data_IF_362563326551
#
_entry.id   IF_362563326551
#
_cell.length_a   1.000
_cell.length_b   1.000
_cell.length_c   1.000
_cell.angle_alpha   90.00
_cell.angle_beta   90.00
_cell.angle_gamma   90.00
#
_symmetry.space_group_name_H-M   'P 1'
#
loop_
_entity.id
_entity.type
_entity.pdbx_description
1 polymer ?
#
# COMPACT_ATOMS: atom_id res chain seq x y z
N UNK A 1 29.99 31.65 -34.55
CA UNK A 1 31.10 31.82 -32.85
C UNK A 1 30.47 31.69 -31.72
N UNK A 2 30.83 30.75 -31.06
CA UNK A 2 30.69 30.33 -29.44
C UNK A 2 31.29 28.90 -29.78
N UNK A 3 31.97 28.49 -29.17
CA UNK A 3 32.65 27.20 -29.09
C UNK A 3 32.21 26.57 -27.58
N UNK A 4 32.19 25.57 -28.11
CA UNK A 4 32.06 24.05 -26.72
C UNK A 4 33.18 24.65 -26.26
N UNK A 5 33.71 24.40 -24.97
CA UNK A 5 34.51 24.01 -24.05
C UNK A 5 34.02 22.34 -23.35
N UNK A 6 34.52 21.24 -23.73
CA UNK A 6 34.73 19.97 -23.03
C UNK A 6 36.09 20.14 -22.18
N UNK A 7 35.75 20.06 -20.53
CA UNK A 7 36.53 20.28 -19.65
C UNK A 7 36.71 18.63 -19.13
N UNK A 8 37.98 18.10 -19.80
CA UNK A 8 38.25 16.56 -19.48
C UNK A 8 38.86 16.08 -17.77
N UNK A 9 38.15 15.36 -17.51
CA UNK A 9 38.32 14.90 -15.99
C UNK A 9 39.85 14.30 -15.85
N UNK A 10 40.31 14.50 -14.87
CA UNK A 10 41.63 13.95 -14.82
C UNK A 10 41.28 12.50 -13.41
N UNK A 11 41.57 11.64 -14.04
CA UNK A 11 42.22 10.11 -13.49
C UNK A 11 43.61 10.44 -12.21
N UNK A 12 42.99 10.68 -11.09
CA UNK A 12 43.94 10.49 -9.72
C UNK A 12 44.16 8.94 -8.99
N UNK A 13 45.17 8.78 -8.86
CA UNK A 13 45.42 7.29 -8.62
C UNK A 13 44.91 7.32 -6.66
N UNK A 14 45.23 6.25 -5.71
CA UNK A 14 44.56 6.44 -4.53
C UNK A 14 45.81 6.22 -3.77
N UNK A 15 45.66 7.11 -2.53
CA UNK A 15 47.00 8.07 -1.79
C UNK A 15 46.08 6.59 -0.55
N UNK A 16 46.97 5.76 -0.24
CA UNK A 16 47.02 5.09 1.14
C UNK A 16 47.55 6.10 2.40
N UNK A 17 46.47 5.97 2.86
CA UNK A 17 46.53 6.67 4.28
C UNK A 17 46.21 5.75 5.33
N UNK A 18 46.91 4.63 5.99
CA UNK A 18 46.77 4.26 7.51
C UNK A 18 46.23 5.49 8.28
N UNK A 19 45.55 5.22 9.08
CA UNK A 19 44.88 5.17 9.93
C UNK A 19 44.08 4.28 11.09
N UNK A 20 44.92 3.94 12.02
CA UNK A 20 44.20 3.50 13.14
C UNK A 20 43.18 4.17 13.53
N UNK A 21 41.37 3.94 12.93
CA UNK A 21 40.28 4.78 14.22
C UNK A 21 40.17 3.48 15.12
N UNK A 22 40.17 3.72 16.10
CA UNK A 22 39.66 2.85 17.81
C UNK A 22 38.31 2.73 17.15
N UNK A 23 37.91 2.21 16.87
CA UNK A 23 35.78 1.32 17.03
C UNK A 23 35.83 1.75 18.66
N UNK A 24 35.64 2.99 19.44
CA UNK A 24 34.83 2.84 20.20
C UNK A 24 33.87 4.63 20.46
N UNK A 25 32.72 4.04 20.85
CA UNK A 25 31.64 4.92 21.24
C UNK A 25 31.24 5.77 20.34
N UNK A 26 30.39 5.22 19.36
CA UNK A 26 29.23 6.07 18.69
C UNK A 26 27.97 7.16 19.89
N UNK A 27 28.70 7.81 20.72
CA UNK A 27 27.71 8.38 21.22
C UNK A 27 25.92 8.68 20.94
N UNK A 28 25.18 7.82 21.34
CA UNK A 28 23.62 7.69 20.82
C UNK A 28 23.11 8.95 21.49
N UNK A 29 23.34 10.21 20.80
CA UNK A 29 22.83 11.36 20.49
C UNK A 29 21.38 11.37 21.01
N UNK A 30 21.01 11.32 22.17
CA UNK A 30 19.56 11.56 22.76
C UNK A 30 18.66 12.51 21.87
N UNK A 31 18.32 12.47 20.50
CA UNK A 31 17.11 12.99 19.85
C UNK A 31 15.89 12.88 20.91
N UNK A 32 15.19 13.78 21.14
CA UNK A 32 13.89 13.69 21.82
C UNK A 32 12.81 13.81 20.84
N UNK A 33 13.06 12.46 19.82
CA UNK A 33 11.80 12.16 19.27
C UNK A 33 10.54 12.50 19.82
N UNK A 34 9.71 13.59 19.59
CA UNK A 34 8.53 14.10 20.03
C UNK A 34 7.63 12.63 20.24
N UNK A 35 7.31 12.41 21.69
CA UNK A 35 6.08 11.05 21.76
C UNK A 35 5.79 9.55 20.32
N UNK A 36 6.95 9.50 20.25
CA UNK A 36 6.98 7.79 19.36
C UNK A 36 6.58 6.83 20.58
N UNK A 37 5.06 6.56 20.38
CA UNK A 37 4.83 5.49 20.97
C UNK A 37 5.89 4.30 21.06
N UNK A 38 5.87 3.51 22.52
CA UNK A 38 6.82 2.32 22.51
C UNK A 38 6.96 1.13 21.71
N UNK A 39 7.27 0.56 20.91
CA UNK A 39 8.06 -0.21 20.23
C UNK A 39 8.74 -1.41 20.73
N UNK A 40 8.92 -1.73 21.91
CA UNK A 40 9.62 -2.93 22.29
C UNK A 40 9.85 -4.17 21.51
N UNK A 41 8.37 -4.58 20.81
CA UNK A 41 8.31 -5.96 20.27
C UNK A 41 9.62 -6.26 18.98
N UNK A 42 9.59 -5.02 18.36
CA UNK A 42 11.19 -4.70 17.13
C UNK A 42 12.12 -5.41 17.66
N UNK A 43 12.69 -4.99 19.31
CA UNK A 43 13.41 -5.51 20.08
C UNK A 43 13.88 -6.59 20.19
N UNK A 44 13.05 -7.39 20.07
CA UNK A 44 13.35 -8.89 20.58
C UNK A 44 13.44 -9.53 19.49
N UNK A 45 14.53 -10.82 19.29
CA UNK A 45 15.04 -11.32 18.43
C UNK A 45 13.49 -12.24 17.77
N UNK A 46 13.47 -12.52 17.07
CA UNK A 46 13.01 -12.93 16.15
C UNK A 46 11.76 -14.54 16.85
N UNK A 47 12.30 -15.49 17.44
CA UNK A 47 11.81 -16.24 18.07
C UNK A 47 11.53 -16.32 19.45
N UNK A 48 11.75 -15.09 19.91
CA UNK A 48 10.75 -14.54 21.25
C UNK A 48 9.91 -13.77 20.88
N UNK A 49 9.44 -13.33 19.77
CA UNK A 49 8.34 -12.57 19.23
C UNK A 49 6.87 -13.62 19.47
N UNK A 50 6.07 -13.17 20.30
CA UNK A 50 4.84 -14.00 19.89
C UNK A 50 4.01 -13.83 18.47
N UNK A 51 3.27 -15.02 18.58
CA UNK A 51 2.30 -14.79 17.08
C UNK A 51 2.29 -13.68 16.08
N UNK A 52 1.48 -12.48 16.68
CA UNK A 52 1.05 -11.69 16.16
C UNK A 52 2.29 -10.40 15.86
N UNK A 53 2.98 -10.55 16.83
CA UNK A 53 4.46 -10.07 16.66
C UNK A 53 5.16 -10.63 15.31
N UNK A 54 5.56 -11.72 15.00
CA UNK A 54 5.86 -12.26 13.98
C UNK A 54 5.05 -12.07 12.41
N UNK A 55 3.79 -12.16 12.61
CA UNK A 55 2.89 -11.58 11.25
C UNK A 55 3.34 -9.82 10.81
N UNK A 56 3.17 -9.12 12.31
CA UNK A 56 3.64 -7.63 12.23
C UNK A 56 4.83 -7.59 11.50
N UNK A 57 5.98 -7.88 11.64
CA UNK A 57 7.30 -8.30 10.80
C UNK A 57 7.11 -7.99 9.70
N UNK A 58 5.94 -8.36 8.91
CA UNK A 58 5.76 -8.03 7.38
C UNK A 58 6.22 -6.76 6.86
N UNK A 59 5.38 -5.87 7.94
CA UNK A 59 5.48 -4.29 7.11
C UNK A 59 6.90 -3.62 7.83
N UNK A 60 7.79 -4.29 8.28
CA UNK A 60 9.61 -4.07 8.78
C UNK A 60 10.03 -3.94 7.39
N UNK A 61 10.22 -2.13 7.15
CA UNK A 61 11.27 -2.13 6.11
C UNK A 61 12.74 -2.39 6.58
N UNK A 62 13.44 -1.75 5.34
CA UNK A 62 14.70 -1.74 5.74
C UNK A 62 15.52 -0.98 7.35
N UNK A 63 16.33 -1.28 8.04
CA UNK A 63 16.91 -0.84 9.10
C UNK A 63 16.32 1.06 8.97
N UNK A 64 17.41 1.81 7.44
CA UNK A 64 17.60 2.82 7.20
C UNK A 64 15.79 3.37 6.97
N UNK A 65 14.81 2.96 7.13
CA UNK A 65 13.58 3.59 7.44
C UNK A 65 13.24 4.05 8.46
N UNK A 66 14.12 3.29 9.67
CA UNK A 66 13.67 3.91 11.21
C UNK A 66 14.56 4.24 11.81
N UNK A 67 15.79 5.36 11.38
CA UNK A 67 16.82 5.83 11.90
C UNK A 67 16.86 7.12 10.66
N UNK A 68 17.06 8.32 11.58
CA UNK A 68 17.26 9.65 10.94
C UNK A 68 18.43 9.72 10.11
N UNK A 69 18.25 10.17 8.36
CA UNK A 69 19.61 10.04 7.66
C UNK A 69 19.51 11.12 7.52
N UNK A 70 20.85 11.05 6.88
CA UNK A 70 21.16 12.73 6.49
C UNK A 70 20.08 13.32 5.43
N UNK A 71 19.85 14.75 4.83
CA UNK A 71 19.20 15.70 4.50
C UNK A 71 19.07 15.07 3.06
N UNK A 72 18.52 14.25 2.10
CA UNK A 72 18.70 14.36 0.39
C UNK A 72 17.92 16.05 -0.15
N UNK A 73 18.82 16.64 -0.63
CA UNK A 73 18.50 18.11 -1.37
C UNK A 73 17.95 17.95 -2.85
N UNK A 74 18.14 16.95 -3.29
CA UNK A 74 17.94 16.77 -5.01
C UNK A 74 16.15 16.18 -5.02
N UNK A 75 15.52 17.14 -5.78
CA UNK A 75 14.02 16.90 -6.19
C UNK A 75 13.46 15.54 -5.57
N UNK A 76 12.40 14.82 -5.43
CA UNK A 76 12.31 13.47 -5.17
C UNK A 76 12.42 13.18 -7.30
N UNK A 77 12.70 11.73 -7.09
CA UNK A 77 12.48 11.51 -9.07
C UNK A 77 11.33 10.98 -9.03
N UNK A 78 10.97 10.81 -10.16
CA UNK A 78 9.85 10.42 -10.96
C UNK A 78 9.85 9.23 -11.13
N UNK A 79 8.63 8.24 -10.54
CA UNK A 79 8.59 7.03 -10.57
C UNK A 79 7.92 6.58 -11.85
N UNK A 80 8.62 6.12 -13.12
CA UNK A 80 7.16 5.40 -14.00
C UNK A 80 6.31 4.90 -13.92
N UNK A 81 4.99 5.30 -14.09
CA UNK A 81 4.01 4.81 -14.49
C UNK A 81 3.91 3.26 -15.05
N UNK A 82 4.37 3.11 -15.99
CA UNK A 82 4.20 1.96 -16.67
C UNK A 82 5.13 1.20 -16.09
N UNK A 83 6.10 1.18 -15.17
CA UNK A 83 6.50 -0.08 -14.55
C UNK A 83 5.84 -0.39 -13.78
N UNK A 84 4.93 0.25 -12.58
CA UNK A 84 4.04 0.28 -11.99
C UNK A 84 2.75 -0.70 -12.40
N UNK A 85 1.90 -0.08 -13.81
CA UNK A 85 0.96 -0.80 -14.45
C UNK A 85 1.53 -2.67 -14.77
N UNK A 86 2.57 -2.46 -15.35
CA UNK A 86 3.28 -3.98 -15.89
C UNK A 86 3.54 -4.90 -14.88
N UNK A 87 3.88 -4.24 -13.40
CA UNK A 87 4.14 -5.38 -11.96
C UNK A 87 2.81 -5.31 -11.58
N UNK A 88 1.37 -4.41 -11.77
CA UNK A 88 0.46 -4.52 -11.15
C UNK A 88 -0.46 -6.00 -12.09
N UNK A 89 0.01 -6.12 -13.27
CA UNK A 89 -0.57 -6.77 -14.15
C UNK A 89 -0.10 -8.14 -13.68
N UNK A 90 1.31 -8.22 -13.73
CA UNK A 90 2.20 -9.32 -13.30
C UNK A 90 1.65 -9.82 -11.97
N UNK A 91 1.06 -9.09 -11.00
CA UNK A 91 0.56 -9.73 -9.78
C UNK A 91 -0.45 -9.64 -9.58
N UNK A 92 -1.61 -9.43 -10.63
CA UNK A 92 -3.03 -9.88 -10.46
C UNK A 92 -3.42 -10.72 -11.72
N UNK A 93 -2.90 -10.64 -12.50
CA UNK A 93 -3.28 -11.67 -13.44
C UNK A 93 -3.66 -13.12 -13.32
N UNK A 94 -2.26 -13.65 -12.80
CA UNK A 94 -2.05 -14.76 -12.37
C UNK A 94 -3.10 -16.22 -11.84
N UNK A 95 -3.50 -14.92 -10.61
CA UNK A 95 -5.13 -15.65 -10.22
C UNK A 95 -6.26 -16.26 -11.58
N UNK A 96 -6.60 -15.03 -11.91
CA UNK A 96 -7.47 -15.16 -13.02
C UNK A 96 -7.32 -16.17 -13.76
N UNK A 97 -5.82 -15.99 -14.66
CA UNK A 97 -5.15 -17.22 -15.40
C UNK A 97 -5.36 -18.73 -15.07
N UNK A 98 -5.03 -18.27 -13.80
CA UNK A 98 -5.24 -20.33 -13.56
C UNK A 98 -6.48 -20.46 -13.06
N UNK A 99 -7.76 -19.93 -12.52
CA UNK A 99 -8.82 -20.19 -12.64
C UNK A 99 -9.43 -20.65 -14.04
N UNK A 100 -9.38 -19.56 -14.97
CA UNK A 100 -9.65 -19.73 -16.49
C UNK A 100 -8.67 -21.22 -17.03
N UNK A 101 -8.25 -21.14 -16.88
CA UNK A 101 -7.38 -22.58 -17.57
C UNK A 101 -8.02 -23.49 -16.64
N UNK A 102 -8.36 -23.76 -15.12
CA UNK A 102 -8.62 -24.27 -14.70
C UNK A 102 -9.88 -24.87 -15.18
N UNK A 103 -10.88 -24.25 -16.01
CA UNK A 103 -12.20 -24.27 -16.50
C UNK A 103 -11.82 -25.01 -18.22
N UNK A 104 -10.77 -24.70 -19.00
CA UNK A 104 -10.38 -24.71 -19.74
C UNK A 104 -10.05 -26.43 -19.68
N UNK A 105 -8.93 -27.01 -19.00
CA UNK A 105 -8.12 -27.95 -19.10
C UNK A 105 -8.97 -29.47 -17.90
N UNK A 106 -9.93 -28.83 -17.53
CA UNK A 106 -10.85 -29.85 -16.85
C UNK A 106 -11.93 -30.06 -17.30
N UNK A 107 -12.32 -30.99 -17.63
CA UNK A 107 -13.59 -31.78 -18.00
C UNK A 107 -14.93 -31.06 -17.88
N UNK A 108 -15.97 -30.87 -18.69
CA UNK A 108 -16.93 -30.31 -18.46
C UNK A 108 -17.81 -31.50 -17.32
N UNK A 109 -17.70 -32.75 -18.01
CA UNK A 109 -18.32 -33.70 -16.99
C UNK A 109 -17.77 -33.78 -15.60
N UNK A 110 -16.55 -33.28 -15.56
CA UNK A 110 -16.31 -33.70 -14.20
C UNK A 110 -16.91 -32.62 -12.83
N UNK A 111 -16.82 -33.51 -11.36
CA UNK A 111 -17.30 -32.89 -10.14
C UNK A 111 -16.46 -31.41 -10.68
N UNK A 112 -15.38 -31.27 -10.77
CA UNK A 112 -14.50 -30.38 -10.28
C UNK A 112 -14.08 -29.23 -11.15
N UNK A 113 -15.08 -29.34 -12.63
CA UNK A 113 -15.16 -28.54 -13.47
C UNK A 113 -15.39 -27.06 -12.91
N UNK A 114 -16.16 -26.95 -12.15
CA UNK A 114 -16.79 -25.51 -11.77
C UNK A 114 -16.07 -25.35 -10.19
N UNK A 115 -15.67 -24.10 -10.02
CA UNK A 115 -15.38 -23.72 -8.38
C UNK A 115 -16.62 -23.84 -8.34
N UNK A 116 -17.10 -24.06 -6.60
CA UNK A 116 -17.63 -24.09 -5.49
C UNK A 116 -17.29 -22.26 -5.01
N UNK A 117 -18.42 -21.67 -4.85
CA UNK A 117 -17.67 -20.60 -4.29
C UNK A 117 -16.91 -20.30 -2.51
N UNK A 118 -16.78 -21.27 -2.38
CA UNK A 118 -16.03 -21.61 -0.75
C UNK A 118 -14.33 -21.88 -1.76
N UNK A 119 -14.08 -22.65 -2.59
CA UNK A 119 -13.38 -22.63 -3.25
C UNK A 119 -12.70 -21.60 -3.59
N UNK A 120 -13.20 -20.92 -4.40
CA UNK A 120 -13.23 -19.69 -5.01
C UNK A 120 -12.53 -18.89 -3.73
N UNK A 121 -13.19 -18.77 -2.81
CA UNK A 121 -12.73 -17.43 -1.74
C UNK A 121 -12.06 -18.17 -1.66
N UNK A 122 -11.23 -19.22 -0.89
CA UNK A 122 -9.85 -19.77 -0.27
C UNK A 122 -9.15 -19.20 -1.41
N UNK A 123 -9.23 -19.65 -2.67
CA UNK A 123 -8.01 -19.44 -3.62
C UNK A 123 -8.09 -17.79 -3.82
N UNK A 124 -9.10 -17.17 -4.13
CA UNK A 124 -8.93 -15.80 -4.69
C UNK A 124 -8.40 -15.10 -2.40
N UNK A 125 -8.65 -15.40 -1.59
CA UNK A 125 -7.96 -14.82 -0.73
C UNK A 125 -6.71 -15.50 -0.83
N UNK A 126 -6.05 -16.42 -0.57
CA UNK A 126 -4.86 -16.65 -0.71
C UNK A 126 -3.73 -15.87 -1.95
N UNK A 127 -4.30 -15.63 -2.67
CA UNK A 127 -3.87 -15.03 -4.17
C UNK A 127 -4.32 -13.71 -3.65
N UNK A 128 -4.78 -12.89 -3.21
CA UNK A 128 -4.83 -11.65 -2.13
C UNK A 128 -4.07 -11.43 -0.78
N UNK A 129 -3.90 -12.56 -0.39
CA UNK A 129 -3.07 -12.09 0.94
C UNK A 129 -1.03 -12.18 0.41
N UNK A 130 -0.74 -13.44 -0.77
CA UNK A 130 -0.33 -13.23 -1.94
C UNK A 130 0.40 -11.73 -2.06
N UNK A 131 -0.71 -11.59 -2.78
CA UNK A 131 -0.25 -10.02 -3.73
C UNK A 131 -0.06 -8.93 -2.26
N UNK A 132 -0.64 -8.50 -1.76
CA UNK A 132 -0.26 -8.06 -0.22
C UNK A 132 1.04 -8.03 -0.19
N UNK A 133 1.36 -9.42 0.16
CA UNK A 133 2.78 -9.47 1.00
C UNK A 133 4.14 -8.91 -0.20
N UNK A 134 3.34 -9.36 -1.42
CA UNK A 134 4.45 -8.77 -2.62
C UNK A 134 4.61 -6.76 -2.80
N UNK A 135 3.42 -6.47 -2.84
CA UNK A 135 2.89 -5.40 -2.67
C UNK A 135 4.01 -4.67 -1.45
N UNK A 136 3.91 -5.07 0.09
CA UNK A 136 4.83 -4.46 0.57
C UNK A 136 6.33 -4.39 0.73
N UNK A 137 6.86 -5.39 0.47
CA UNK A 137 8.09 -5.57 -0.18
C UNK A 137 8.26 -5.11 -1.43
N UNK A 138 7.19 -4.71 -2.43
CA UNK A 138 7.54 -3.48 -3.42
C UNK A 138 7.85 -2.34 -3.28
N UNK A 139 6.89 -2.18 -1.87
CA UNK A 139 6.90 -0.53 -1.84
C UNK A 139 7.93 -0.19 -0.63
N UNK A 140 8.11 -1.18 -0.23
CA UNK A 140 9.62 -1.39 0.92
C UNK A 140 10.63 -1.18 0.11
N UNK A 141 10.67 -1.83 -1.07
CA UNK A 141 12.20 -1.76 -1.86
C UNK A 141 12.22 -0.18 -2.22
N UNK A 142 11.30 0.67 -2.66
CA UNK A 142 11.42 2.20 -3.05
C UNK A 142 11.73 2.83 -1.74
N UNK A 143 10.97 2.05 -0.93
CA UNK A 143 11.45 3.28 0.66
C UNK A 143 12.97 3.22 0.61
N UNK A 144 13.45 1.94 0.57
CA UNK A 144 15.00 1.82 0.55
C UNK A 144 15.77 2.45 -0.63
N UNK A 145 16.12 2.69 -1.16
CA UNK A 145 16.55 3.26 -3.03
C UNK A 145 16.53 4.42 -2.81
N UNK A 146 14.82 5.25 -2.48
CA UNK A 146 14.88 6.72 -2.47
C UNK A 146 14.52 7.11 -1.39
N UNK A 147 14.68 6.56 -0.14
CA UNK A 147 14.42 7.18 1.23
C UNK A 147 12.97 7.72 1.13
N UNK A 148 12.51 8.07 2.73
CA UNK A 148 10.99 8.50 3.00
C UNK A 148 11.24 9.84 3.08
N UNK A 149 10.33 10.75 2.79
CA UNK A 149 9.72 12.03 3.19
C UNK A 149 10.68 12.30 4.57
N UNK A 150 11.07 13.55 4.92
CA UNK A 150 11.13 14.31 6.10
C UNK A 150 11.94 12.92 6.91
N UNK A 151 12.65 11.93 6.41
CA UNK A 151 13.48 11.02 6.92
C UNK A 151 14.59 11.80 7.69
N UNK A 152 15.07 12.98 7.14
CA UNK A 152 16.52 13.87 7.97
C UNK A 152 15.91 14.32 9.42
N UNK A 153 13.95 14.47 10.15
CA UNK A 153 14.10 14.63 10.74
C UNK A 153 13.21 13.78 12.02
N UNK A 154 12.63 12.78 11.24
CA UNK A 154 12.34 11.99 12.18
C UNK A 154 11.87 10.91 10.82
N UNK A 155 11.89 9.43 11.04
CA UNK A 155 12.13 8.37 10.62
C UNK A 155 10.43 8.06 10.32
N UNK A 156 10.50 6.39 9.59
CA UNK A 156 9.00 6.33 9.69
C UNK A 156 8.90 5.34 11.17
N UNK A 157 7.56 5.42 11.45
CA UNK A 157 6.98 4.68 12.48
C UNK A 157 6.82 3.26 12.85
N UNK A 158 7.56 2.71 14.00
CA UNK A 158 6.63 1.45 13.94
C UNK A 158 5.50 1.47 14.84
N UNK A 159 4.89 -0.13 14.68
CA UNK A 159 3.48 -0.39 15.13
C UNK A 159 3.62 -0.21 16.65
N UNK A 160 2.95 0.61 17.07
CA UNK A 160 3.28 0.43 19.08
C UNK A 160 2.88 -0.64 19.68
N UNK A 161 3.60 -1.19 20.64
CA UNK A 161 3.19 -2.59 21.45
C UNK A 161 2.01 -3.00 21.42
N UNK A 162 1.07 -1.60 21.69
CA UNK A 162 -0.41 -2.58 22.42
C UNK A 162 -1.17 -2.14 21.37
N UNK A 163 -0.60 -1.92 20.06
CA UNK A 163 -1.45 -2.28 18.26
C UNK A 163 -1.18 -3.21 17.77
N UNK A 164 -0.20 -3.97 18.25
CA UNK A 164 0.53 -4.87 17.20
C UNK A 164 -0.83 -5.73 17.10
N UNK A 165 -1.76 -6.48 18.08
CA UNK A 165 -2.61 -7.38 17.75
C UNK A 165 -3.85 -7.07 17.14
N UNK A 166 -4.45 -5.78 17.46
CA UNK A 166 -5.47 -4.50 16.86
C UNK A 166 -4.81 -4.65 15.12
N UNK A 167 -3.50 -4.42 14.43
CA UNK A 167 -2.95 -4.19 13.59
C UNK A 167 -3.10 -5.88 12.89
N UNK A 168 -2.76 -6.79 13.18
CA UNK A 168 -3.12 -8.01 12.35
C UNK A 168 -4.06 -8.42 12.37
N UNK A 169 -5.11 -8.19 13.34
CA UNK A 169 -6.96 -8.67 13.66
C UNK A 169 -7.43 -7.88 12.12
N UNK A 170 -7.01 -6.48 12.28
CA UNK A 170 -7.34 -5.45 10.95
C UNK A 170 -7.52 -6.27 9.65
N UNK A 171 -6.23 -6.26 9.71
CA UNK A 171 -5.63 -6.46 8.27
C UNK A 171 -6.03 -7.82 7.80
N UNK A 172 -6.34 -8.65 8.56
CA UNK A 172 -7.04 -10.34 8.46
C UNK A 172 -8.65 -9.74 8.14
N UNK A 173 -9.18 -9.67 8.99
CA UNK A 173 -10.35 -8.83 8.68
C UNK A 173 -10.52 -8.10 7.41
N UNK A 174 -9.57 -7.03 7.22
CA UNK A 174 -9.48 -6.29 5.92
C UNK A 174 -9.58 -7.31 4.79
N UNK A 175 -8.85 -8.37 4.94
CA UNK A 175 -8.27 -9.42 3.34
C UNK A 175 -9.27 -9.76 3.43
N UNK A 176 -10.12 -10.73 4.72
CA UNK A 176 -11.46 -11.48 4.23
C UNK A 176 -12.46 -10.87 3.74
N UNK A 177 -12.68 -9.24 3.61
CA UNK A 177 -14.14 -8.53 3.82
C UNK A 177 -13.55 -8.13 2.20
N UNK A 178 -12.61 -7.89 1.54
CA UNK A 178 -12.37 -7.60 0.81
C UNK A 178 -12.55 -8.68 -0.70
N UNK A 179 -11.67 -10.59 0.06
CA UNK A 179 -12.16 -11.27 -1.34
C UNK A 179 -13.78 -11.72 -0.83
N UNK A 180 -14.67 -11.28 0.08
CA UNK A 180 -15.74 -12.22 0.03
C UNK A 180 -16.81 -10.79 -0.55
N UNK A 181 -16.56 -9.61 0.11
CA UNK A 181 -17.35 -8.45 -0.27
C UNK A 181 -17.19 -8.56 -1.78
N UNK A 182 -16.02 -8.78 -2.79
CA UNK A 182 -15.71 -8.74 -3.50
C UNK A 182 -16.62 -9.59 -4.89
N UNK A 183 -16.40 -10.98 -4.40
CA UNK A 183 -17.56 -12.11 -4.36
C UNK A 183 -19.38 -11.84 -4.64
N UNK A 184 -18.99 -11.13 -3.18
CA UNK A 184 -20.40 -11.13 -3.12
C UNK A 184 -21.22 -9.68 -4.27
N UNK A 185 -20.23 -8.67 -4.32
CA UNK A 185 -20.76 -7.79 -4.64
C UNK A 185 -20.72 -7.66 -6.42
N UNK A 186 -19.69 -8.30 -6.35
CA UNK A 186 -19.12 -8.63 -8.22
C UNK A 186 -20.10 -10.28 -8.80
N UNK A 187 -21.42 -10.67 -7.85
CA UNK A 187 -22.12 -11.68 -7.90
C UNK A 187 -21.33 -12.94 -8.56
N UNK A 188 -20.71 -13.42 -7.79
CA UNK A 188 -20.10 -14.85 -7.99
C UNK A 188 -20.72 -15.54 -8.90
N UNK A 189 -20.58 -16.32 -10.06
CA UNK A 189 -21.29 -17.98 -10.10
C UNK A 189 -20.24 -18.62 -10.66
N UNK A 190 -20.15 -19.91 -10.09
CA UNK A 190 -19.32 -21.25 -10.62
C UNK A 190 -19.37 -21.07 -11.65
N UNK A 191 -20.51 -21.03 -12.60
CA UNK A 191 -20.82 -21.30 -14.24
C UNK A 191 -20.10 -20.26 -15.32
N UNK A 192 -19.38 -19.26 -14.88
CA UNK A 192 -19.03 -17.83 -15.38
C UNK A 192 -17.51 -17.80 -15.02
N UNK A 193 -16.80 -18.52 -15.53
CA UNK A 193 -15.13 -18.46 -14.86
C UNK A 193 -14.75 -16.88 -15.68
N UNK A 194 -13.67 -16.64 -15.33
CA UNK A 194 -12.88 -15.35 -15.97
C UNK A 194 -12.63 -15.36 -17.23
N UNK A 195 -12.88 -14.38 -17.98
CA UNK A 195 -13.81 -14.18 -19.78
C UNK A 195 -13.44 -12.85 -19.97
N UNK A 196 -12.73 -12.14 -20.78
CA UNK A 196 -12.75 -10.93 -20.98
C UNK A 196 -14.15 -11.27 -22.52
N UNK A 197 -14.72 -10.18 -22.19
CA UNK A 197 -15.77 -9.46 -22.76
C UNK A 197 -17.67 -10.61 -22.23
N UNK A 198 -16.89 -11.50 -21.20
CA UNK A 198 -18.04 -11.75 -20.27
C UNK A 198 -17.82 -11.37 -18.67
N UNK A 199 -17.43 -12.45 -18.08
CA UNK A 199 -16.98 -11.84 -16.49
C UNK A 199 -15.77 -10.72 -16.41
N UNK A 200 -15.31 -10.12 -17.24
CA UNK A 200 -14.66 -8.91 -17.65
C UNK A 200 -14.79 -8.38 -18.99
N UNK A 201 -15.70 -6.81 -18.74
CA UNK A 201 -15.83 -6.28 -19.66
C UNK A 201 -14.79 -5.71 -20.33
N UNK A 202 -15.01 -5.67 -21.58
CA UNK A 202 -13.88 -4.88 -22.59
C UNK A 202 -13.36 -3.22 -22.18
N UNK A 203 -14.23 -2.98 -21.53
CA UNK A 203 -14.35 -1.45 -20.86
C UNK A 203 -14.08 -1.49 -19.32
N UNK A 204 -13.18 -2.22 -18.89
CA UNK A 204 -13.05 -2.63 -17.40
C UNK A 204 -11.86 -1.94 -17.26
N UNK A 205 -10.98 -1.18 -17.64
CA UNK A 205 -10.29 -0.25 -17.12
C UNK A 205 -11.10 1.33 -16.60
N UNK A 206 -11.48 1.33 -17.68
CA UNK A 206 -12.73 2.49 -17.68
C UNK A 206 -13.80 2.75 -16.25
N UNK A 207 -14.49 1.14 -16.34
CA UNK A 207 -15.20 0.72 -15.45
C UNK A 207 -14.80 1.11 -13.72
N UNK A 208 -13.46 0.39 -13.66
CA UNK A 208 -12.73 0.49 -12.67
C UNK A 208 -12.10 1.74 -12.18
N UNK A 209 -11.81 2.39 -13.07
CA UNK A 209 -11.41 3.88 -13.41
C UNK A 209 -12.55 4.89 -12.66
N UNK A 210 -13.06 4.92 -12.80
CA UNK A 210 -15.23 5.41 -12.39
C UNK A 210 -15.12 4.74 -11.32
N UNK A 211 -15.10 3.72 -10.94
CA UNK A 211 -15.28 2.94 -9.88
C UNK A 211 -14.62 3.57 -8.14
N UNK A 212 -13.55 3.51 -8.94
CA UNK A 212 -12.47 4.04 -7.67
C UNK A 212 -12.39 5.43 -7.54
N UNK A 213 -12.93 6.33 -8.72
CA UNK A 213 -12.95 7.96 -8.40
C UNK A 213 -14.79 7.80 -7.87
N UNK A 214 -15.62 6.99 -7.83
CA UNK A 214 -16.54 6.86 -7.18
C UNK A 214 -16.47 6.53 -5.28
N UNK A 215 -15.33 5.53 -5.49
CA UNK A 215 -15.00 5.35 -3.61
C UNK A 215 -14.62 6.58 -3.51
N UNK A 216 -13.42 7.08 -4.02
CA UNK A 216 -12.74 8.25 -3.26
C UNK A 216 -13.62 9.28 -3.26
N UNK A 217 -14.70 9.39 -4.05
CA UNK A 217 -16.10 10.73 -3.73
C UNK A 217 -16.31 10.04 -2.23
N UNK A 218 -16.92 8.75 -1.84
CA UNK A 218 -17.40 8.65 -0.86
C UNK A 218 -16.47 9.22 0.65
N UNK A 219 -15.52 8.42 -0.24
CA UNK A 219 -14.20 9.00 1.10
C UNK A 219 -14.01 10.04 1.60
N UNK A 220 -13.95 11.10 0.72
CA UNK A 220 -13.70 12.21 0.63
C UNK A 220 -14.31 13.09 1.12
N UNK A 221 -15.72 12.57 1.31
CA UNK A 221 -16.81 13.45 2.18
C UNK A 221 -16.85 13.11 3.36
N UNK A 222 -16.60 11.92 3.71
CA UNK A 222 -16.32 11.03 4.83
C UNK A 222 -15.16 11.49 5.51
N UNK A 223 -14.35 11.35 5.36
CA UNK A 223 -12.76 11.98 5.34
C UNK A 223 -12.52 13.59 5.77
N UNK A 224 -13.14 14.13 4.70
CA UNK A 224 -13.17 15.54 4.95
C UNK A 224 -14.16 16.15 6.40
N UNK A 225 -15.11 15.20 6.74
CA UNK A 225 -16.14 15.31 7.23
C UNK A 225 -15.57 15.63 9.07
N UNK A 226 -14.57 13.78 9.13
CA UNK A 226 -13.44 13.70 10.62
C UNK A 226 -12.96 14.97 10.44
N UNK A 227 -12.29 15.24 9.42
CA UNK A 227 -11.37 17.06 9.41
C UNK A 227 -11.70 17.62 10.36
N UNK A 228 -13.12 18.12 9.63
CA UNK A 228 -13.77 19.45 10.09
C UNK A 228 -14.50 19.46 11.03
N UNK A 229 -15.11 18.88 11.47
CA UNK A 229 -16.14 18.42 12.84
C UNK A 229 -15.34 17.88 14.04
N UNK A 230 -15.52 18.73 15.25
CA UNK A 230 -14.70 18.49 16.39
C UNK A 230 -14.78 16.84 16.83
N UNK A 231 -16.35 16.82 16.91
CA UNK A 231 -16.99 15.41 17.60
C UNK A 231 -16.76 14.52 16.46
N UNK A 232 -16.51 14.63 15.74
CA UNK A 232 -16.36 13.69 14.48
C UNK A 232 -14.33 12.96 14.69
N UNK A 233 -13.51 13.80 14.73
CA UNK A 233 -12.62 13.39 14.62
C UNK A 233 -11.91 12.37 15.90
N UNK A 234 -12.52 12.30 16.81
CA UNK A 234 -12.19 10.81 18.11
C UNK A 234 -12.88 9.92 16.92
N UNK A 235 -12.96 9.92 15.72
CA UNK A 235 -12.99 8.43 15.44
C UNK A 235 -12.11 8.19 13.77
N UNK A 236 -11.08 9.07 14.06
CA UNK A 236 -9.92 9.69 12.94
C UNK A 236 -8.59 9.76 13.61
N UNK A 237 -8.92 10.49 14.45
CA UNK A 237 -7.52 10.61 15.44
C UNK A 237 -6.11 9.55 15.93
N UNK A 238 -6.83 8.13 15.79
CA UNK A 238 -6.27 6.94 15.64
C UNK A 238 -5.63 7.08 14.67
N UNK A 239 -5.96 7.01 13.38
CA UNK A 239 -5.11 6.52 12.32
C UNK A 239 -4.45 7.82 12.19
N UNK A 240 -4.39 9.08 12.55
CA UNK A 240 -3.69 9.94 12.52
C UNK A 240 -2.52 10.32 13.58
N UNK A 241 -2.32 9.09 14.40
CA UNK A 241 -1.90 8.84 15.60
C UNK A 241 -0.50 8.38 14.75
N UNK A 242 -0.49 7.88 13.64
CA UNK A 242 1.00 7.45 13.25
C UNK A 242 1.45 8.46 12.44
N UNK A 243 2.53 9.73 12.80
CA UNK A 243 2.97 10.51 11.52
C UNK A 243 3.82 10.21 10.61
N UNK A 244 4.40 8.95 10.62
CA UNK A 244 5.09 8.57 9.45
C UNK A 244 4.62 7.48 9.13
N UNK A 245 3.50 7.01 8.78
CA UNK A 245 3.33 5.31 8.57
C UNK A 245 4.50 4.97 7.39
N UNK A 246 3.80 3.16 7.68
CA UNK A 246 4.97 2.37 6.99
C UNK A 246 3.58 1.74 5.96
N UNK A 247 3.42 1.15 4.90
CA UNK A 247 2.40 0.36 4.14
C UNK A 247 1.27 -0.17 5.06
N UNK A 248 1.45 -1.04 6.27
CA UNK A 248 0.66 -1.70 6.71
C UNK A 248 -0.61 -0.74 8.17
N UNK A 249 0.57 0.15 8.18
CA UNK A 249 -0.05 1.03 9.28
C UNK A 249 -1.41 2.03 8.62
N UNK A 250 -1.55 1.44 7.52
CA UNK A 250 -2.72 2.41 6.57
C UNK A 250 -4.23 1.79 7.28
N UNK A 251 -4.29 0.71 7.91
CA UNK A 251 -5.66 -0.24 8.26
C UNK A 251 -5.44 0.16 9.82
N UNK A 252 -4.64 0.84 10.39
CA UNK A 252 -4.22 1.33 11.80
C UNK A 252 -5.27 2.17 12.22
N UNK A 253 -6.46 1.86 12.72
CA UNK A 253 -7.76 2.73 13.07
C UNK A 253 -8.70 2.76 14.04
N UNK A 254 -9.71 3.09 14.35
CA UNK A 254 -11.02 2.76 15.11
C UNK A 254 -11.91 2.06 14.66
N UNK A 255 -12.57 1.49 14.96
CA UNK A 255 -13.16 0.27 14.92
C UNK A 255 -14.45 0.86 13.75
N UNK A 256 -15.07 2.03 14.21
CA UNK A 256 -16.21 2.82 13.57
C UNK A 256 -15.28 3.13 12.11
N UNK A 257 -14.15 3.95 12.11
CA UNK A 257 -13.27 3.93 10.39
C UNK A 257 -13.13 2.63 10.35
N UNK A 258 -12.28 1.70 10.53
CA UNK A 258 -12.11 0.46 9.86
C UNK A 258 -13.73 0.21 9.34
N UNK A 259 -14.99 -0.09 9.83
CA UNK A 259 -16.33 -0.89 9.62
C UNK A 259 -16.98 0.47 7.93
N UNK A 260 -16.59 1.74 8.28
CA UNK A 260 -16.75 2.34 7.51
C UNK A 260 -15.98 2.32 6.16
N UNK A 261 -14.75 2.35 6.12
CA UNK A 261 -13.77 2.24 5.22
C UNK A 261 -13.59 0.50 4.45
N UNK A 262 -13.77 -0.25 5.40
CA UNK A 262 -13.29 -1.34 4.57
C UNK A 262 -14.54 -1.97 4.00
N UNK A 263 -16.45 -1.68 4.35
CA UNK A 263 -17.73 -2.15 4.36
C UNK A 263 -18.12 -0.97 3.44
N UNK A 264 -18.79 0.05 4.08
CA UNK A 264 -19.83 1.25 3.74
C UNK A 264 -19.01 1.87 2.37
N UNK A 265 -18.30 2.19 2.24
CA UNK A 265 -17.33 2.90 1.24
C UNK A 265 -17.66 2.39 0.13
N UNK A 266 -16.52 1.02 -0.08
CA UNK A 266 -16.96 0.14 -1.00
C UNK A 266 -18.39 -0.01 -1.10
N UNK A 267 -18.98 -0.45 -0.62
CA UNK A 267 -20.38 -1.14 -0.67
C UNK A 267 -21.07 0.41 -1.46
N UNK A 268 -21.22 1.86 -1.04
CA UNK A 268 -21.62 3.09 -1.72
C UNK A 268 -21.17 2.90 -2.95
N UNK A 269 -19.83 3.04 -3.55
CA UNK A 269 -19.29 2.96 -4.76
C UNK A 269 -19.79 1.59 -5.70
N UNK A 270 -20.12 0.76 -4.92
CA UNK A 270 -21.06 -0.45 -5.73
C UNK A 270 -22.45 -0.43 -6.04
N UNK A 271 -22.68 0.78 -5.16
CA UNK A 271 -24.21 0.68 -5.80
C UNK A 271 -24.41 1.97 -6.67
N UNK A 272 -23.71 2.41 -6.77
CA UNK A 272 -23.12 3.47 -8.17
C UNK A 272 -22.59 3.65 -9.19
N UNK A 273 -21.59 2.30 -9.45
CA UNK A 273 -20.62 1.83 -10.24
C UNK A 273 -20.60 0.48 -10.24
N UNK A 274 -21.78 -0.69 -10.47
CA UNK A 274 -21.49 -1.98 -10.07
C UNK A 274 -20.27 -3.06 -10.50
N UNK A 275 -19.23 -3.15 -10.65
CA UNK A 275 -18.28 -4.20 -11.43
C UNK A 275 -18.92 -5.57 -10.97
N UNK A 276 -18.09 -5.85 -12.32
CA UNK A 276 -18.00 -7.72 -12.34
C UNK A 276 -17.57 -8.51 -11.36
N UNK A 277 -17.44 -9.65 -11.23
CA UNK A 277 -16.88 -10.54 -9.74
C UNK A 277 -15.30 -10.08 -9.91
N UNK A 278 -15.11 -10.51 -11.19
CA UNK A 278 -13.37 -10.67 -11.99
C UNK A 278 -12.99 -9.14 -12.10
N UNK A 279 -13.63 -8.37 -12.77
CA UNK A 279 -13.06 -6.53 -11.92
C UNK A 279 -13.28 -6.19 -10.72
N UNK A 280 -13.88 -7.04 -10.00
CA UNK A 280 -14.03 -6.37 -8.20
C UNK A 280 -12.48 -7.01 -7.41
N UNK A 281 -12.11 -8.08 -8.51
CA UNK A 281 -10.53 -8.70 -8.21
C UNK A 281 -9.44 -7.39 -8.47
N UNK A 282 -9.59 -7.21 -9.32
CA UNK A 282 -8.52 -6.05 -10.10
C UNK A 282 -9.02 -5.32 -9.26
N UNK A 283 -10.10 -4.44 -9.11
CA UNK A 283 -10.02 -3.10 -8.69
C UNK A 283 -9.53 -3.40 -7.17
N UNK A 284 -10.21 -4.20 -6.13
CA UNK A 284 -9.51 -4.20 -5.03
C UNK A 284 -7.78 -4.39 -4.82
N UNK A 285 -6.98 -5.09 -5.89
CA UNK A 285 -5.77 -5.34 -6.04
C UNK A 285 -5.10 -3.74 -6.00
N UNK A 286 -5.56 -2.76 -7.37
CA UNK A 286 -5.44 -1.31 -7.37
C UNK A 286 -5.56 -0.93 -6.25
N UNK A 287 -6.92 -0.69 -5.33
CA UNK A 287 -7.08 0.23 -4.05
C UNK A 287 -5.90 -0.28 -3.01
N UNK A 288 -5.66 -1.24 -3.02
CA UNK A 288 -4.72 -1.93 -1.83
C UNK A 288 -3.51 -1.84 -2.31
N UNK A 289 -2.89 -1.57 -3.79
CA UNK A 289 -1.78 -0.68 -4.40
C UNK A 289 -1.90 0.77 -3.36
N UNK A 290 -2.72 1.39 -3.97
CA UNK A 290 -2.76 2.88 -3.48
C UNK A 290 -2.82 3.05 -2.48
N UNK A 291 -3.82 2.70 -1.43
CA UNK A 291 -3.60 2.47 0.32
C UNK A 291 -2.03 2.54 0.99
N UNK A 292 -1.79 1.33 0.19
CA UNK A 292 -0.89 1.05 0.73
C UNK A 292 0.57 1.80 0.63
N UNK A 293 0.79 2.22 -1.19
CA UNK A 293 1.25 3.33 -1.28
C UNK A 293 1.51 4.64 -0.69
N UNK A 294 0.24 5.45 -0.61
CA UNK A 294 -0.14 6.31 -0.15
C UNK A 294 0.42 6.52 1.64
N UNK A 295 0.43 5.25 1.87
CA UNK A 295 1.02 5.50 3.79
C UNK A 295 2.44 5.12 3.52
N UNK A 296 3.13 4.52 2.56
CA UNK A 296 4.80 4.81 2.60
C UNK A 296 5.52 6.02 3.17
N UNK A 297 5.17 7.49 2.90
CA UNK A 297 6.31 8.35 2.91
C UNK A 297 7.53 7.97 1.82
N UNK A 298 7.00 7.11 0.97
CA UNK A 298 8.46 7.08 0.11
C UNK A 298 8.52 8.90 -0.96
N UNK A 299 9.75 8.74 -0.93
CA UNK A 299 10.05 10.06 -1.38
C UNK A 299 10.56 9.83 -2.87
N UNK A 300 9.10 10.04 -3.71
CA UNK A 300 9.13 9.90 -4.87
C UNK A 300 7.66 10.14 -5.47
N UNK A 301 7.74 11.00 -6.11
CA UNK A 301 6.56 11.44 -7.09
C UNK A 301 6.17 10.56 -8.12
N UNK A 302 5.21 9.83 -7.06
CA UNK A 302 4.02 8.39 -7.44
C UNK A 302 2.96 9.10 -7.38
N UNK A 303 2.09 8.46 -8.34
CA UNK A 303 0.56 8.73 -8.37
C UNK A 303 0.07 7.30 -8.38
N UNK A 304 -1.47 7.78 -8.83
CA UNK A 304 -2.41 6.64 -8.52
C UNK A 304 -2.33 6.18 -10.05
N UNK A 305 -1.86 4.52 -10.32
CA UNK A 305 -1.10 3.77 -11.63
C UNK A 305 -2.46 3.63 -12.74
N UNK A 306 -3.79 3.78 -12.11
CA UNK A 306 -4.79 3.37 -13.54
C UNK A 306 -5.27 5.24 -14.11
N UNK A 307 -5.63 5.84 -13.06
CA UNK A 307 -6.53 7.56 -13.12
C UNK A 307 -5.44 8.63 -12.82
N UNK A 308 -3.93 8.64 -12.26
CA UNK A 308 -3.47 9.46 -11.77
C UNK A 308 -3.33 10.63 -13.34
N UNK A 309 -2.79 9.75 -14.41
CA UNK A 309 -3.00 10.99 -15.32
C UNK A 309 -4.14 11.83 -15.87
N UNK A 310 -5.06 11.00 -15.74
CA UNK A 310 -6.33 11.62 -16.49
C UNK A 310 -6.53 12.70 -15.04
N UNK A 311 -6.44 12.54 -14.27
CA UNK A 311 -6.85 13.34 -12.80
C UNK A 311 -5.46 14.56 -13.17
N UNK A 312 -4.61 14.53 -13.05
CA UNK A 312 -4.10 15.99 -13.59
C UNK A 312 -4.00 17.14 -13.89
N UNK A 313 -4.67 16.93 -15.41
CA UNK A 313 -4.77 18.17 -15.89
C UNK A 313 -6.15 18.96 -15.26
N UNK A 314 -6.63 18.08 -14.08
CA UNK A 314 -7.63 19.38 -13.15
C UNK A 314 -6.85 19.22 -12.05
N UNK A 315 -5.70 18.94 -11.81
CA UNK A 315 -5.35 19.22 -10.15
C UNK A 315 -6.10 18.07 -9.22
N UNK A 316 -6.50 16.89 -9.55
CA UNK A 316 -7.17 16.11 -8.66
C UNK A 316 -6.14 14.88 -8.67
N UNK A 317 -5.23 14.88 -9.36
CA UNK A 317 -4.16 13.78 -8.46
C UNK A 317 -3.48 13.71 -7.08
N UNK A 318 -4.28 12.33 -6.50
CA UNK A 318 -2.96 12.34 -5.05
C UNK A 318 -1.92 11.97 -5.84
N UNK A 319 -0.87 12.28 -5.08
CA UNK A 319 0.80 11.66 -4.63
C UNK A 319 0.37 11.37 -3.20
N UNK A 320 1.87 10.34 -3.15
CA UNK A 320 2.55 9.83 -2.18
C UNK A 320 2.72 11.28 -0.76
N UNK A 321 3.15 12.32 -1.55
CA UNK A 321 3.87 13.00 -0.75
C UNK A 321 2.55 13.99 -0.21
N UNK A 322 1.00 14.31 -1.14
CA UNK A 322 0.13 14.36 -0.63
C UNK A 322 -0.99 13.95 1.05
N UNK A 323 -0.20 12.69 0.61
CA UNK A 323 -0.69 11.49 1.66
C UNK A 323 0.22 11.84 2.75
N UNK A 324 1.56 12.10 2.53
CA UNK A 324 2.65 12.04 3.90
C UNK A 324 2.14 13.60 4.10
N UNK A 325 2.35 14.46 3.68
CA UNK A 325 1.85 15.53 4.59
C UNK A 325 0.84 15.84 5.30
N UNK A 326 -0.09 15.09 4.45
CA UNK A 326 -1.71 15.18 5.62
C UNK A 326 -1.72 14.54 6.59
N UNK A 327 -0.66 13.11 6.24
CA UNK A 327 -0.34 12.58 7.89
C UNK A 327 0.18 13.50 8.95
N UNK A 328 1.81 13.47 8.72
CA UNK A 328 2.18 15.20 9.06
C UNK A 328 1.78 16.13 10.07
N UNK A 329 0.81 16.94 9.19
CA UNK A 329 0.18 18.16 9.43
C UNK A 329 -1.51 18.08 9.57
N UNK A 330 -2.07 16.74 8.87
CA UNK A 330 -3.54 16.46 9.48
C UNK A 330 -3.89 16.60 11.03
N UNK A 331 -4.79 17.17 11.22
CA UNK A 331 -5.00 17.77 12.71
C UNK A 331 -4.00 16.88 13.81
N UNK A 332 -2.74 17.42 13.63
CA UNK A 332 -1.96 17.66 14.86
C UNK A 332 -2.32 18.93 16.11
#
# INVERSE_FOLDING_TARGET
MLQTTYTEASYEQPVNAETNVDLQHVSTSNITYKLRATANWVQKPYEQRNFWERLATFDLASDKCYVVQPQNKNPPPNLNVWRERLWLTVMIAPALIIQALWYYIIPENSFFHTWHPIVAFIFYHLAFVTFIIRLVKHITYYMDVYGTFDEYKRPRDYVPDKYVYRLILSILIYTLARTGGGLILGGYNRYSPPSLGHTISWAFPIKIGIWLITLDFFFYFYHRAVHTFPFLWKYHSKHHSTKHPTPLQSILADDLQEIIEIFLIPLAASLVMPLLVHEFWIAQCILAYVEAMGHSGTRVYWTHPLIGEILRPFGMEITVEDHDLHHRYGKS
#
